data_IF_907862106983
#
_entry.id   IF_907862106983
#
_cell.length_a   1.000
_cell.length_b   1.000
_cell.length_c   1.000
_cell.angle_alpha   90.00
_cell.angle_beta   90.00
_cell.angle_gamma   90.00
#
_symmetry.space_group_name_H-M   'P 1'
#
loop_
_entity.id
_entity.type
_entity.pdbx_description
1 polymer ?
#
# COMPACT_ATOMS: atom_id res chain seq x y z
N UNK A 1 18.45 -7.33 -6.34
CA UNK A 1 18.04 -7.07 -4.90
C UNK A 1 17.09 -6.07 -5.31
N UNK A 2 16.34 -6.20 -4.19
CA UNK A 2 15.10 -4.98 -4.42
C UNK A 2 15.58 -3.65 -3.84
N UNK A 3 15.03 -2.78 -5.37
CA UNK A 3 14.87 -1.56 -4.84
C UNK A 3 13.57 -0.68 -3.93
N UNK A 4 14.32 0.21 -3.31
CA UNK A 4 13.18 0.96 -2.64
C UNK A 4 11.94 1.27 -3.19
N UNK A 5 11.28 0.20 -2.93
CA UNK A 5 9.75 0.73 -3.76
C UNK A 5 8.94 1.63 -3.28
N UNK A 6 8.28 2.29 -3.88
CA UNK A 6 7.07 3.65 -3.64
C UNK A 6 5.93 2.66 -2.52
N UNK A 7 5.28 4.36 -2.02
CA UNK A 7 4.69 3.64 -0.75
C UNK A 7 3.21 3.23 -1.77
N UNK A 8 2.60 2.03 -1.41
CA UNK A 8 1.00 1.79 -2.32
C UNK A 8 0.53 3.13 -2.53
N UNK A 9 0.63 3.95 -1.58
CA UNK A 9 -0.30 5.28 -1.42
C UNK A 9 0.21 6.05 -2.82
N UNK A 10 1.34 6.28 -3.44
CA UNK A 10 2.22 6.91 -4.50
C UNK A 10 1.19 6.58 -5.64
N UNK A 11 1.21 5.16 -5.52
CA UNK A 11 1.12 3.56 -6.56
C UNK A 11 -0.45 3.90 -6.97
N UNK A 12 -0.96 4.18 -6.06
CA UNK A 12 -2.50 4.34 -6.53
C UNK A 12 -2.86 5.93 -6.82
N UNK A 13 -2.34 6.64 -6.32
CA UNK A 13 -2.40 7.86 -6.70
C UNK A 13 -2.13 8.26 -7.96
N UNK A 14 -0.85 7.95 -8.68
CA UNK A 14 -0.55 8.17 -10.22
C UNK A 14 -0.90 6.87 -11.27
N UNK A 15 -1.53 5.17 -10.73
CA UNK A 15 -2.47 4.33 -11.79
C UNK A 15 -3.89 4.85 -11.49
N UNK A 16 -4.37 5.50 -10.47
CA UNK A 16 -5.76 5.33 -10.48
C UNK A 16 -6.44 6.95 -10.42
N UNK A 17 -6.15 7.48 -9.61
CA UNK A 17 -6.25 9.13 -9.31
C UNK A 17 -6.45 10.01 -10.02
N UNK A 18 -5.00 10.54 -10.55
CA UNK A 18 -4.57 11.19 -11.32
C UNK A 18 -5.06 10.97 -13.13
N UNK A 19 -4.88 9.79 -13.35
CA UNK A 19 -5.16 9.36 -15.03
C UNK A 19 -6.29 9.81 -15.02
N UNK A 20 -7.42 9.65 -13.94
CA UNK A 20 -9.59 9.53 -13.94
C UNK A 20 -9.78 11.12 -13.52
N UNK A 21 -8.36 12.01 -13.39
CA UNK A 21 -8.49 13.36 -12.74
C UNK A 21 -9.77 13.38 -11.48
N UNK A 22 -9.62 12.38 -10.59
CA UNK A 22 -10.38 12.28 -9.52
C UNK A 22 -9.97 13.24 -8.60
N UNK A 23 -10.83 13.44 -7.75
CA UNK A 23 -10.12 14.78 -6.25
C UNK A 23 -10.65 13.30 -5.47
N UNK A 24 -9.86 13.92 -4.47
CA UNK A 24 -9.60 13.07 -2.95
C UNK A 24 -11.22 12.98 -2.57
N UNK A 25 -11.83 13.45 -2.93
CA UNK A 25 -13.64 13.57 -2.14
C UNK A 25 -14.01 12.77 -2.78
N UNK A 26 -13.57 13.12 -4.30
CA UNK A 26 -14.66 11.90 -4.96
C UNK A 26 -14.29 10.59 -5.09
N UNK A 27 -13.24 10.20 -4.97
CA UNK A 27 -12.39 8.89 -4.93
C UNK A 27 -12.97 8.55 -3.63
N UNK A 28 -12.78 9.42 -2.27
CA UNK A 28 -13.54 8.34 -1.23
C UNK A 28 -14.85 8.11 -0.97
N UNK A 29 -15.53 8.86 -1.78
CA UNK A 29 -16.72 8.83 -1.63
C UNK A 29 -17.03 7.35 -2.36
N UNK A 30 -16.57 6.99 -3.69
CA UNK A 30 -16.51 5.99 -4.25
C UNK A 30 -16.22 4.44 -3.75
N UNK A 31 -14.99 4.71 -3.16
CA UNK A 31 -14.24 3.44 -1.91
C UNK A 31 -15.36 3.60 -1.01
N UNK A 32 -16.25 4.47 -0.86
CA UNK A 32 -16.97 3.82 0.99
C UNK A 32 -15.90 4.10 1.93
N UNK A 33 -15.19 5.15 2.18
CA UNK A 33 -14.11 5.50 2.85
C UNK A 33 -14.21 7.08 2.87
N UNK A 34 -13.82 7.38 4.06
CA UNK A 34 -13.73 8.71 4.61
C UNK A 34 -12.20 9.50 3.84
N UNK A 35 -12.64 10.83 3.72
CA UNK A 35 -11.83 11.54 2.87
C UNK A 35 -10.26 11.60 3.48
N UNK A 36 -10.59 11.86 4.81
CA UNK A 36 -9.35 11.55 5.73
C UNK A 36 -8.24 10.22 5.81
N UNK A 37 -9.26 9.22 5.31
CA UNK A 37 -9.03 7.65 5.39
C UNK A 37 -7.71 7.87 4.31
N UNK A 38 -8.50 8.45 3.23
CA UNK A 38 -7.93 7.89 1.69
C UNK A 38 -6.98 9.24 1.52
N UNK A 39 -6.77 10.15 2.09
CA UNK A 39 -6.00 10.90 2.15
C UNK A 39 -4.37 10.95 2.95
N UNK A 40 -4.91 10.33 4.07
CA UNK A 40 -3.82 9.46 4.96
C UNK A 40 -2.91 8.21 4.27
N UNK A 41 -4.06 7.53 3.20
CA UNK A 41 -3.39 6.18 2.51
C UNK A 41 -2.62 7.18 1.36
N UNK A 42 -2.75 8.15 0.50
CA UNK A 42 -2.25 8.77 -0.34
C UNK A 42 -0.99 9.47 0.07
N UNK A 43 -0.69 10.16 0.87
CA UNK A 43 0.01 10.56 2.10
C UNK A 43 1.09 9.96 2.13
N UNK A 44 1.03 8.57 2.03
CA UNK A 44 1.74 7.53 2.69
C UNK A 44 1.35 7.18 4.58
N UNK A 45 1.18 7.58 5.33
CA UNK A 45 0.57 8.11 6.30
C UNK A 45 -0.32 6.70 7.19
N UNK A 46 -0.42 6.25 6.21
CA UNK A 46 -1.19 4.28 6.43
C UNK A 46 -0.89 3.57 5.24
N UNK A 47 -1.09 2.24 5.16
CA UNK A 47 -0.94 1.11 4.33
C UNK A 47 -2.23 0.72 3.97
N UNK A 48 -1.74 -0.53 2.65
CA UNK A 48 -3.72 -0.69 2.14
C UNK A 48 -3.83 -1.91 3.05
N UNK A 49 -4.49 -2.04 3.69
CA UNK A 49 -5.25 -3.37 4.60
C UNK A 49 -6.15 -3.95 3.52
N UNK A 50 -6.38 -5.54 3.79
CA UNK A 50 -6.97 -6.00 2.88
C UNK A 50 -8.37 -6.00 2.38
N UNK A 51 -9.20 -5.06 3.62
CA UNK A 51 -10.22 -4.53 2.99
C UNK A 51 -10.30 -3.41 1.78
N UNK A 52 -9.34 -2.49 2.21
CA UNK A 52 -9.31 -1.50 1.17
C UNK A 52 -8.62 -2.31 0.09
N UNK A 53 -7.37 -3.10 0.07
CA UNK A 53 -7.04 -3.80 -1.40
C UNK A 53 -8.72 -3.98 -2.50
N UNK A 54 -9.50 -4.82 -1.44
CA UNK A 54 -10.93 -5.46 -2.29
C UNK A 54 -11.69 -4.17 -2.74
N UNK A 55 -11.68 -3.08 -1.61
CA UNK A 55 -12.15 -1.86 -2.14
C UNK A 55 -11.50 -1.06 -3.67
N UNK A 56 -10.58 -1.56 -3.19
CA UNK A 56 -9.51 -0.55 -4.71
C UNK A 56 -9.77 -1.44 -6.08
N UNK A 57 -10.01 -2.77 -5.68
CA UNK A 57 -10.42 -3.98 -6.66
C UNK A 57 -11.55 -3.92 -7.29
N UNK A 58 -12.50 -3.25 -6.83
CA UNK A 58 -13.97 -3.18 -7.04
C UNK A 58 -13.57 -1.75 -8.04
N UNK A 59 -13.57 -0.69 -7.23
CA UNK A 59 -13.63 0.63 -7.88
C UNK A 59 -12.60 0.64 -9.11
N UNK A 60 -11.59 -0.37 -9.12
CA UNK A 60 -10.97 0.59 -10.39
C UNK A 60 -10.62 -0.47 -11.19
N UNK A 61 -11.24 -1.77 -11.25
CA UNK A 61 -11.01 -2.97 -11.85
C UNK A 61 -9.81 -3.64 -11.63
N UNK A 62 -9.01 -3.73 -10.30
CA UNK A 62 -7.28 -4.02 -10.10
C UNK A 62 -7.45 -5.28 -9.35
N UNK A 63 -6.62 -5.81 -9.28
CA UNK A 63 -6.63 -7.08 -8.48
C UNK A 63 -6.40 -6.84 -6.95
N UNK A 64 -6.47 -7.41 -6.07
CA UNK A 64 -6.99 -6.91 -4.45
C UNK A 64 -5.56 -7.80 -4.18
N UNK A 65 -4.91 -8.86 -4.51
CA UNK A 65 -3.72 -9.48 -4.43
C UNK A 65 -2.53 -8.92 -4.74
N UNK A 66 -2.50 -8.00 -5.75
CA UNK A 66 -1.33 -7.29 -6.47
C UNK A 66 -0.90 -5.91 -5.25
N UNK A 67 -2.70 -5.39 -4.87
CA UNK A 67 -2.20 -3.86 -3.89
C UNK A 67 -1.81 -4.57 -3.05
N UNK A 68 -2.09 -6.14 -2.13
CA UNK A 68 -1.60 -6.23 -0.87
C UNK A 68 0.13 -6.73 -1.20
N UNK A 69 0.34 -6.98 -2.89
CA UNK A 69 2.00 -7.52 -3.20
C UNK A 69 2.44 -6.19 -3.00
N UNK A 70 2.24 -5.16 -3.53
CA UNK A 70 2.92 -3.80 -3.34
C UNK A 70 2.81 -3.11 -1.75
N UNK A 71 1.82 -3.72 -1.04
CA UNK A 71 2.16 -3.02 0.67
C UNK A 71 3.04 -4.42 1.29
N UNK A 72 3.06 -5.15 0.73
CA UNK A 72 3.83 -6.26 1.42
C UNK A 72 5.27 -5.83 0.98
N UNK A 73 5.94 -5.65 -0.17
CA UNK A 73 6.98 -5.02 -0.61
C UNK A 73 7.71 -3.56 -0.21
N UNK A 74 6.61 -3.41 0.19
CA UNK A 74 7.23 -1.73 0.96
C UNK A 74 7.15 -1.94 2.16
N UNK A 75 6.20 -2.65 2.73
CA UNK A 75 6.79 -3.24 4.53
C UNK A 75 7.74 -3.80 4.56
N UNK A 76 8.24 -5.09 3.52
CA UNK A 76 9.35 -5.78 4.32
C UNK A 76 10.69 -5.05 3.33
N UNK A 77 10.26 -4.13 2.60
CA UNK A 77 11.73 -3.64 2.35
C UNK A 77 12.35 -2.44 3.73
N UNK A 78 11.09 -1.94 3.95
CA UNK A 78 11.47 -0.93 5.20
C UNK A 78 11.81 -1.97 6.49
N UNK A 79 11.50 -2.90 6.65
CA UNK A 79 11.41 -3.75 8.14
C UNK A 79 13.06 -4.87 7.87
N UNK A 80 13.41 -4.81 6.46
CA UNK A 80 14.55 -5.19 6.07
C UNK A 80 16.06 -4.17 6.28
N UNK A 81 15.41 -2.71 6.56
CA UNK A 81 16.35 -2.03 6.42
C UNK A 81 16.69 -1.97 8.53
N UNK A 82 15.97 -2.04 8.86
CA UNK A 82 16.02 -2.48 10.43
C UNK A 82 16.41 -4.01 11.13
N UNK A 83 16.97 -4.90 10.18
CA UNK A 83 17.10 -6.56 10.79
C UNK A 83 17.97 -6.70 11.13
N UNK A 84 19.11 -6.11 11.52
CA UNK A 84 19.98 -6.00 12.65
C UNK A 84 19.29 -5.83 13.76
N UNK A 85 18.37 -5.02 14.22
CA UNK A 85 17.75 -4.71 15.41
C UNK A 85 16.87 -5.81 16.21
N UNK A 86 16.27 -6.76 15.37
CA UNK A 86 15.97 -8.16 15.34
C UNK A 86 16.90 -8.97 16.44
N UNK A 87 16.69 -9.24 17.60
CA UNK A 87 17.25 -10.38 18.22
C UNK A 87 17.23 -11.52 17.92
N UNK A 88 17.35 -12.29 16.87
CA UNK A 88 17.52 -13.14 16.46
C UNK A 88 18.60 -14.21 16.27
N UNK A 89 18.73 -15.72 16.09
CA UNK A 89 19.70 -16.20 15.79
C UNK A 89 19.75 -17.04 15.18
N UNK A 90 20.25 -17.85 13.85
CA UNK A 90 19.92 -18.47 13.51
C UNK A 90 20.06 -20.18 13.90
N UNK A 91 19.17 -20.72 14.01
CA UNK A 91 19.13 -22.07 14.14
C UNK A 91 20.14 -22.71 13.21
N UNK A 92 20.90 -23.68 14.58
CA UNK A 92 22.06 -24.15 13.88
C UNK A 92 21.62 -25.72 13.05
N UNK A 93 21.74 -26.07 11.79
CA UNK A 93 20.99 -26.89 11.49
C UNK A 93 22.10 -28.33 12.09
N UNK A 94 21.25 -29.08 12.40
CA UNK A 94 22.06 -30.27 13.28
C UNK A 94 22.85 -31.21 11.97
#
# INVERSE_FOLDING_TARGET
MMHNPPHPGEILKSLCIEPLALSVTKAAKTLGVSRKTLSNLLNGHMGISPEMAIRLSIVFNTSAESWMRHQMQYDLWHAQQNRGRLKVKKLSAA
#
